data_IF_038391072132
#
_entry.id   IF_038391072132
#
_cell.length_a   1.000
_cell.length_b   1.000
_cell.length_c   1.000
_cell.angle_alpha   90.00
_cell.angle_beta   90.00
_cell.angle_gamma   90.00
#
_symmetry.space_group_name_H-M   'P 1'
#
loop_
_entity.id
_entity.type
_entity.pdbx_description
1 polymer ?
#
# COMPACT_ATOMS: atom_id res chain seq x y z
N UNK A 1 -10.21 -25.14 -3.14
CA UNK A 1 -9.87 -24.40 -4.30
C UNK A 1 -9.83 -22.90 -3.34
N UNK A 2 -8.39 -22.60 -4.17
CA UNK A 2 -7.32 -21.66 -3.14
C UNK A 2 -7.25 -20.08 -3.58
N UNK A 3 -8.59 -19.48 -4.30
CA UNK A 3 -8.45 -18.22 -4.97
C UNK A 3 -7.70 -17.41 -3.92
N UNK A 4 -8.59 -17.21 -3.12
CA UNK A 4 -8.07 -16.11 -2.22
C UNK A 4 -6.90 -15.68 -1.42
N UNK A 5 -5.67 -16.52 -1.17
CA UNK A 5 -4.56 -16.77 -1.06
C UNK A 5 -3.78 -16.03 -2.25
N UNK A 6 -4.13 -16.12 -3.64
CA UNK A 6 -3.72 -15.28 -4.76
C UNK A 6 -3.20 -13.61 -4.54
N UNK A 7 -2.05 -13.67 -4.35
CA UNK A 7 -1.50 -12.19 -3.95
C UNK A 7 -1.37 -11.44 -5.71
N UNK A 8 -2.21 -10.22 -5.60
CA UNK A 8 -2.47 -9.73 -7.28
C UNK A 8 -1.78 -8.28 -6.74
N UNK A 9 -1.03 -7.99 -7.82
CA UNK A 9 -0.62 -6.18 -7.92
C UNK A 9 -1.06 -5.91 -8.95
N UNK A 10 -1.68 -4.27 -8.64
CA UNK A 10 -2.10 -3.65 -9.69
C UNK A 10 -1.94 -2.04 -9.80
N UNK A 11 -1.86 -1.37 -10.86
CA UNK A 11 -1.57 0.15 -10.79
C UNK A 11 -2.75 0.91 -11.02
N UNK A 12 -3.90 0.31 -11.71
CA UNK A 12 -4.68 0.54 -12.30
C UNK A 12 -5.87 0.72 -11.03
N UNK A 13 -6.72 1.74 -10.62
CA UNK A 13 -8.04 1.38 -9.72
C UNK A 13 -9.37 1.17 -10.71
N UNK A 14 -10.14 0.25 -10.28
CA UNK A 14 -10.77 -0.16 -10.57
C UNK A 14 -10.93 -1.75 -10.99
N UNK A 15 -12.07 -2.57 -11.84
CA UNK A 15 -12.16 -3.53 -11.92
C UNK A 15 -12.04 -4.05 -13.29
N UNK A 16 -11.37 -5.26 -12.91
CA UNK A 16 -11.03 -6.01 -14.28
C UNK A 16 -10.93 -7.45 -14.28
N UNK A 17 -11.54 -8.30 -16.05
CA UNK A 17 -11.80 -9.27 -15.97
C UNK A 17 -10.84 -10.15 -15.92
N UNK A 18 -10.56 -11.20 -15.09
CA UNK A 18 -9.37 -12.11 -15.60
C UNK A 18 -9.68 -13.78 -15.75
N UNK A 19 -9.17 -14.79 -16.74
CA UNK A 19 -9.76 -16.14 -16.92
C UNK A 19 -9.09 -17.35 -16.63
N UNK A 20 -9.20 -18.62 -15.95
CA UNK A 20 -8.74 -19.68 -15.63
C UNK A 20 -9.16 -20.62 -17.10
N UNK A 21 -8.17 -20.79 -17.77
CA UNK A 21 -8.60 -22.13 -18.96
C UNK A 21 -7.70 -22.97 -18.81
N UNK A 22 -7.66 -24.28 -18.32
CA UNK A 22 -7.00 -25.31 -18.56
C UNK A 22 -7.41 -27.02 -18.28
N UNK A 23 -7.16 -27.50 -18.90
CA UNK A 23 -7.20 -29.19 -19.71
C UNK A 23 -6.29 -30.03 -18.97
N UNK A 24 -7.57 -31.10 -18.18
CA UNK A 24 -7.04 -32.19 -17.13
C UNK A 24 -6.11 -33.39 -18.35
N UNK A 25 -5.88 -34.17 -17.25
CA UNK A 25 -5.46 -34.03 -16.02
C UNK A 25 -3.66 -33.43 -15.31
N UNK A 26 -4.17 -32.31 -14.29
CA UNK A 26 -2.63 -31.85 -13.83
C UNK A 26 -2.99 -30.85 -12.61
N UNK A 27 -2.13 -29.96 -12.19
CA UNK A 27 -1.94 -29.05 -11.61
C UNK A 27 -2.33 -27.50 -11.90
N UNK A 28 -3.33 -27.19 -11.28
CA UNK A 28 -3.72 -25.68 -11.60
C UNK A 28 -3.26 -24.76 -10.34
N UNK A 29 -2.46 -23.44 -10.98
CA UNK A 29 -1.33 -22.62 -10.63
C UNK A 29 -2.01 -21.16 -10.74
N UNK A 30 -1.31 -20.46 -9.76
CA UNK A 30 -1.75 -19.11 -9.99
C UNK A 30 -1.20 -18.34 -11.67
N UNK A 31 0.06 -18.98 -12.12
CA UNK A 31 0.31 -19.18 -13.39
C UNK A 31 -0.52 -19.26 -14.27
N UNK A 32 -1.85 -19.72 -14.11
CA UNK A 32 -2.43 -20.33 -15.07
C UNK A 32 -3.76 -19.29 -15.22
N UNK A 33 -3.21 -18.27 -14.56
CA UNK A 33 -4.38 -17.46 -14.70
C UNK A 33 -4.13 -16.24 -16.16
N UNK A 34 -4.98 -15.95 -16.48
CA UNK A 34 -5.08 -14.90 -18.22
C UNK A 34 -5.84 -13.87 -17.14
N UNK A 35 -3.82 -12.88 -17.08
CA UNK A 35 -4.55 -11.49 -16.61
C UNK A 35 -4.79 -10.62 -17.53
N UNK A 36 -5.00 -9.19 -17.01
CA UNK A 36 -4.43 -7.96 -18.24
C UNK A 36 -3.96 -7.46 -17.76
N UNK A 37 -3.50 -6.97 -18.51
CA UNK A 37 -2.14 -5.74 -18.80
C UNK A 37 -1.30 -5.05 -17.63
N UNK A 38 -2.20 -4.35 -16.82
CA UNK A 38 -2.30 -4.04 -16.02
C UNK A 38 -2.32 -4.44 -14.47
N UNK A 39 -2.25 -6.12 -14.28
CA UNK A 39 -2.65 -7.49 -13.17
C UNK A 39 -1.02 -7.75 -13.52
N UNK A 40 -0.36 -7.88 -11.91
CA UNK A 40 0.18 -8.99 -12.04
C UNK A 40 0.21 -9.91 -11.03
N UNK A 41 0.83 -10.90 -10.85
CA UNK A 41 0.50 -11.87 -9.86
C UNK A 41 2.16 -12.23 -9.15
N UNK A 42 2.04 -11.64 -7.31
CA UNK A 42 3.26 -11.92 -6.87
C UNK A 42 4.05 -13.16 -6.40
N UNK A 43 3.20 -14.49 -6.44
CA UNK A 43 3.86 -15.82 -6.38
C UNK A 43 2.40 -16.66 -7.64
N UNK A 44 3.39 -16.73 -8.40
CA UNK A 44 3.06 -17.70 -9.39
C UNK A 44 2.80 -19.33 -9.21
N UNK A 45 3.66 -19.36 -8.37
CA UNK A 45 3.60 -21.19 -7.74
C UNK A 45 1.94 -21.59 -6.91
N UNK A 46 1.72 -20.33 -6.51
CA UNK A 46 0.55 -20.46 -5.30
C UNK A 46 -0.61 -21.76 -6.34
N UNK A 47 -0.74 -22.75 -5.08
CA UNK A 47 -1.61 -23.85 -5.67
C UNK A 47 -3.28 -23.47 -5.92
N UNK A 48 -4.21 -23.70 -6.95
CA UNK A 48 -5.47 -23.22 -6.78
C UNK A 48 -6.61 -24.82 -6.72
N UNK A 49 -6.11 -25.54 -7.77
CA UNK A 49 -7.06 -26.75 -7.49
C UNK A 49 -5.78 -27.87 -8.51
N UNK A 50 -6.50 -29.20 -8.39
CA UNK A 50 -5.90 -30.53 -9.02
C UNK A 50 -6.77 -30.96 -9.68
N UNK A 51 -6.47 -31.20 -11.31
CA UNK A 51 -7.69 -32.13 -11.92
C UNK A 51 -7.02 -33.37 -12.10
N UNK A 52 -8.06 -34.25 -11.64
CA UNK A 52 -7.63 -35.61 -11.47
C UNK A 52 -8.30 -36.03 -13.13
N UNK A 53 -9.34 -36.02 -13.79
CA UNK A 53 -9.92 -36.26 -14.39
C UNK A 53 -9.91 -35.60 -15.84
N UNK A 54 -9.38 -35.51 -16.81
CA UNK A 54 -9.59 -35.06 -18.25
C UNK A 54 -10.62 -34.07 -18.62
N UNK A 55 -10.62 -33.34 -17.59
CA UNK A 55 -11.96 -32.28 -17.80
C UNK A 55 -11.20 -30.68 -18.41
N UNK A 56 -12.31 -30.03 -18.70
CA UNK A 56 -11.88 -29.00 -19.37
C UNK A 56 -12.66 -27.93 -18.25
N UNK A 57 -11.65 -27.18 -17.04
CA UNK A 57 -11.96 -26.41 -16.30
C UNK A 57 -12.08 -24.59 -16.65
N UNK A 58 -12.91 -23.90 -16.37
CA UNK A 58 -12.74 -22.57 -17.08
C UNK A 58 -13.63 -21.57 -15.98
N UNK A 59 -13.10 -20.45 -15.65
CA UNK A 59 -13.67 -20.27 -15.01
C UNK A 59 -12.98 -18.49 -14.89
N UNK A 60 -14.23 -17.59 -15.23
CA UNK A 60 -14.11 -16.41 -15.15
C UNK A 60 -13.85 -16.08 -13.42
N UNK A 61 -13.18 -14.58 -13.82
CA UNK A 61 -12.83 -14.03 -11.94
C UNK A 61 -12.81 -12.80 -12.60
N UNK A 62 -13.42 -12.18 -11.33
CA UNK A 62 -13.77 -10.23 -11.27
C UNK A 62 -12.54 -9.67 -10.45
N UNK A 63 -11.27 -9.26 -10.92
CA UNK A 63 -10.42 -8.40 -10.01
C UNK A 63 -10.84 -6.95 -9.71
N UNK A 64 -10.77 -6.51 -8.49
CA UNK A 64 -11.05 -5.48 -8.40
C UNK A 64 -9.59 -4.45 -7.39
N UNK A 65 -8.98 -3.81 -7.45
CA UNK A 65 -8.51 -2.51 -6.41
C UNK A 65 -9.53 -1.57 -5.65
N UNK A 66 -9.10 -1.96 -4.44
CA UNK A 66 -10.25 -1.64 -3.47
C UNK A 66 -8.85 -1.12 -2.53
N UNK A 67 -9.38 -0.68 -1.26
CA UNK A 67 -8.45 -0.24 0.32
C UNK A 67 -9.91 -0.76 1.32
N UNK A 68 -8.98 -1.38 2.49
CA UNK A 68 -9.73 -1.94 3.44
C UNK A 68 -10.00 -3.05 3.25
N UNK A 69 -10.78 -3.65 4.36
CA UNK A 69 -11.96 -5.09 4.15
C UNK A 69 -13.09 -4.76 3.51
N UNK A 70 -13.55 -5.78 2.64
CA UNK A 70 -14.89 -5.52 2.49
C UNK A 70 -15.48 -6.79 2.17
N UNK A 71 -16.88 -6.90 2.89
CA UNK A 71 -17.82 -8.26 2.99
C UNK A 71 -18.59 -7.84 1.70
N UNK A 72 -18.12 -8.85 0.73
CA UNK A 72 -19.32 -8.99 -0.07
C UNK A 72 -20.32 -9.79 0.61
N UNK A 73 -21.62 -9.45 0.58
CA UNK A 73 -22.89 -10.23 0.58
C UNK A 73 -23.33 -11.13 -0.59
N UNK A 74 -23.33 -12.22 -0.53
CA UNK A 74 -24.52 -12.81 -1.81
C UNK A 74 -25.54 -12.28 -2.70
N UNK A 75 -26.02 -11.45 -2.27
CA UNK A 75 -26.97 -10.32 -2.69
C UNK A 75 -26.44 -9.16 -3.88
N UNK A 76 -24.91 -9.13 -3.55
CA UNK A 76 -24.59 -7.98 -4.22
C UNK A 76 -24.45 -7.70 -5.96
N UNK A 77 -24.66 -9.03 -6.63
CA UNK A 77 -24.61 -9.44 -7.41
C UNK A 77 -25.97 -9.71 -8.06
N UNK A 78 -26.13 -8.81 -8.86
CA UNK A 78 -28.05 -9.21 -9.87
C UNK A 78 -27.87 -10.75 -10.70
N UNK A 79 -26.55 -10.95 -11.24
CA UNK A 79 -27.05 -12.31 -11.89
C UNK A 79 -26.88 -13.67 -11.42
N UNK A 80 -26.37 -13.81 -10.39
CA UNK A 80 -26.81 -15.39 -9.59
C UNK A 80 -25.83 -16.09 -10.25
N UNK A 81 -25.11 -16.00 -10.77
CA UNK A 81 -23.82 -16.72 -11.18
C UNK A 81 -22.59 -16.08 -10.91
N UNK A 82 -22.38 -15.44 -9.86
CA UNK A 82 -21.76 -14.84 -9.56
C UNK A 82 -21.13 -15.33 -8.06
N UNK A 83 -20.38 -15.70 -7.39
CA UNK A 83 -20.20 -16.18 -6.52
C UNK A 83 -18.67 -15.42 -5.52
N UNK A 84 -19.20 -14.74 -4.42
CA UNK A 84 -18.77 -13.73 -3.62
C UNK A 84 -17.31 -14.58 -3.31
N UNK A 85 -16.03 -13.79 -2.90
CA UNK A 85 -15.07 -14.14 -2.34
C UNK A 85 -14.34 -13.36 -1.67
N UNK A 86 -14.18 -13.55 -0.27
CA UNK A 86 -14.28 -12.35 0.47
C UNK A 86 -12.81 -12.01 0.06
N UNK A 87 -12.79 -10.34 -0.28
CA UNK A 87 -11.65 -9.99 -0.84
C UNK A 87 -10.74 -8.62 0.87
N UNK A 88 -9.46 -9.13 0.94
CA UNK A 88 -8.99 -8.67 1.97
C UNK A 88 -7.76 -8.17 0.97
N UNK A 89 -7.79 -6.11 1.26
CA UNK A 89 -7.27 -5.61 0.86
C UNK A 89 -6.38 -4.65 1.45
N UNK A 90 -5.44 -5.80 2.33
CA UNK A 90 -4.53 -5.41 3.32
C UNK A 90 -3.07 -5.62 3.22
N UNK A 91 -2.05 -5.19 2.32
CA UNK A 91 -1.01 -5.58 1.94
C UNK A 91 0.15 -5.55 2.70
N UNK A 92 -0.08 -4.66 3.95
CA UNK A 92 0.72 -4.89 5.25
C UNK A 92 0.31 -5.90 6.25
N UNK A 93 1.05 -6.80 6.30
CA UNK A 93 1.19 -7.90 7.65
C UNK A 93 1.52 -7.73 8.64
N UNK A 94 2.23 -6.66 8.82
CA UNK A 94 3.11 -6.55 10.40
C UNK A 94 3.74 -4.67 10.27
N UNK A 95 3.17 -4.20 11.35
CA UNK A 95 4.80 -2.87 11.35
C UNK A 95 5.09 -2.69 12.72
N UNK A 96 6.24 -3.09 13.39
CA UNK A 96 7.03 -2.95 14.50
C UNK A 96 7.82 -1.36 14.12
N UNK A 97 7.76 -1.09 15.69
CA UNK A 97 8.93 0.35 15.87
C UNK A 97 9.81 -0.05 17.09
N UNK A 98 10.87 0.53 17.04
CA UNK A 98 11.36 0.58 18.19
C UNK A 98 12.08 1.93 17.89
N UNK A 99 12.57 2.72 19.27
CA UNK A 99 13.15 4.03 19.31
C UNK A 99 14.48 4.02 20.05
N UNK A 100 15.46 4.04 19.91
CA UNK A 100 17.18 4.41 20.58
C UNK A 100 17.36 5.34 20.44
N UNK A 101 17.44 6.19 21.60
CA UNK A 101 17.67 6.96 22.37
C UNK A 101 19.64 7.20 22.54
N UNK A 102 20.18 8.21 21.79
CA UNK A 102 21.41 8.54 22.33
C UNK A 102 21.86 9.68 22.40
N UNK A 103 23.00 9.87 23.31
CA UNK A 103 23.45 11.10 23.47
C UNK A 103 24.05 11.40 25.03
N UNK A 104 25.03 12.88 24.94
CA UNK A 104 25.44 12.88 26.45
C UNK A 104 25.40 14.17 26.97
N UNK A 105 24.95 14.45 28.35
CA UNK A 105 24.26 15.53 28.71
C UNK A 105 22.97 16.32 28.90
N UNK A 106 22.74 17.39 27.70
CA UNK A 106 21.87 18.12 27.68
C UNK A 106 21.38 17.63 26.42
N UNK A 107 22.02 17.05 25.06
CA UNK A 107 21.52 16.93 23.72
C UNK A 107 21.35 15.32 23.83
N UNK A 108 20.41 15.11 23.65
CA UNK A 108 19.25 13.73 23.55
C UNK A 108 19.14 13.87 22.11
N UNK A 109 18.97 12.49 21.16
CA UNK A 109 18.93 12.47 19.97
C UNK A 109 18.35 11.07 19.85
N UNK A 110 17.34 11.07 18.94
CA UNK A 110 16.50 9.75 19.25
C UNK A 110 16.61 8.89 17.21
N UNK A 111 16.76 7.55 17.63
CA UNK A 111 16.76 6.60 16.03
C UNK A 111 15.38 5.88 16.06
N UNK A 112 14.37 6.36 15.32
CA UNK A 112 13.62 5.64 14.92
C UNK A 112 13.97 4.21 14.34
N UNK A 113 13.45 3.30 14.18
CA UNK A 113 13.59 2.07 13.58
C UNK A 113 12.31 1.23 13.31
N UNK A 114 12.24 1.25 12.30
CA UNK A 114 10.92 0.62 11.44
C UNK A 114 10.68 -0.29 10.58
N UNK A 115 9.83 -1.36 10.88
CA UNK A 115 9.77 -2.83 10.28
C UNK A 115 8.44 -2.91 10.44
N UNK A 116 8.59 -3.27 8.37
CA UNK A 116 7.34 -3.49 7.78
C UNK A 116 7.27 -4.87 6.87
N UNK A 117 6.47 -5.53 7.33
CA UNK A 117 6.46 -6.84 6.57
C UNK A 117 5.03 -6.56 5.72
N UNK A 118 5.11 -7.05 4.43
CA UNK A 118 4.28 -7.14 3.60
C UNK A 118 3.84 -8.46 2.70
N UNK A 119 3.00 -8.50 1.56
CA UNK A 119 2.38 -9.86 1.54
C UNK A 119 3.51 -9.34 -0.10
N UNK A 120 4.12 -8.76 -0.16
CA UNK A 120 4.42 -8.14 -1.61
C UNK A 120 3.46 -7.64 -2.86
N UNK A 121 2.16 -7.48 -2.69
CA UNK A 121 1.38 -6.53 -3.70
C UNK A 121 1.84 -5.32 -3.83
N UNK A 122 2.60 -4.72 -2.37
CA UNK A 122 3.03 -3.09 -2.13
C UNK A 122 4.40 -3.64 -1.25
N UNK A 123 5.34 -2.85 -1.97
CA UNK A 123 6.66 -3.13 -1.62
C UNK A 123 6.65 -2.11 0.50
N UNK A 124 7.19 -2.67 0.60
CA UNK A 124 7.45 -1.78 2.66
C UNK A 124 7.90 -0.41 2.23
N UNK A 125 8.71 0.69 1.25
CA UNK A 125 8.80 1.77 0.76
C UNK A 125 7.52 2.16 0.29
N UNK A 126 6.70 1.96 -0.30
CA UNK A 126 5.48 2.65 -0.97
C UNK A 126 4.46 2.47 -0.07
N UNK A 127 4.35 1.39 0.85
CA UNK A 127 3.62 1.16 2.14
C UNK A 127 3.98 2.29 2.68
N UNK A 128 5.14 2.68 3.37
CA UNK A 128 5.40 4.32 4.39
C UNK A 128 5.31 5.19 3.33
N UNK A 129 5.31 5.33 1.87
CA UNK A 129 4.98 6.69 1.55
C UNK A 129 3.38 6.94 1.19
N UNK A 130 2.59 6.08 0.88
CA UNK A 130 1.62 6.16 0.96
C UNK A 130 0.44 6.13 1.77
N UNK A 131 1.46 5.54 3.28
CA UNK A 131 0.82 6.01 5.27
C UNK A 131 1.25 7.75 5.57
N UNK A 132 2.28 8.42 4.67
CA UNK A 132 2.74 9.44 5.11
C UNK A 132 2.07 10.42 4.31
N UNK A 133 1.80 9.99 3.00
CA UNK A 133 0.71 10.91 2.60
C UNK A 133 -0.41 10.99 3.07
N UNK A 134 -1.21 9.83 3.64
CA UNK A 134 -2.15 9.77 4.37
C UNK A 134 -2.51 10.32 5.61
N UNK A 135 -1.15 10.56 6.03
CA UNK A 135 -1.21 11.23 7.36
C UNK A 135 -1.25 12.80 7.19
N UNK A 136 -0.29 13.08 6.38
CA UNK A 136 -0.57 14.90 5.84
C UNK A 136 -2.12 14.98 5.14
N UNK A 137 -2.79 14.40 4.47
CA UNK A 137 -3.53 14.44 4.33
C UNK A 137 -4.85 14.97 5.09
N UNK A 138 -4.65 13.89 6.05
CA UNK A 138 -5.73 14.39 7.50
C UNK A 138 -5.14 15.13 8.22
N UNK A 139 -3.80 15.72 8.23
CA UNK A 139 -3.52 16.94 8.97
C UNK A 139 -4.10 18.40 8.61
N UNK A 140 -4.28 18.28 7.02
CA UNK A 140 -4.69 19.18 6.09
C UNK A 140 -5.73 19.97 6.46
N UNK A 141 -7.19 20.00 7.15
CA UNK A 141 -7.71 20.28 7.42
C UNK A 141 -8.05 21.37 8.66
N UNK A 142 -6.73 21.01 9.45
CA UNK A 142 -6.83 21.76 10.50
C UNK A 142 -5.97 22.72 11.02
N UNK A 143 -4.48 22.14 9.52
CA UNK A 143 -4.22 23.60 9.37
C UNK A 143 -5.06 24.94 8.78
N UNK A 144 -6.01 24.60 7.77
CA UNK A 144 -7.14 25.81 7.58
C UNK A 144 -8.22 25.95 8.58
N UNK A 145 -8.37 25.41 9.57
CA UNK A 145 -9.63 25.80 10.48
C UNK A 145 -9.31 27.41 10.93
N UNK A 146 -7.65 27.75 11.50
CA UNK A 146 -7.71 28.96 11.70
C UNK A 146 -7.71 30.05 10.70
N UNK A 147 -8.20 29.85 9.68
CA UNK A 147 -8.76 30.64 8.92
C UNK A 147 -10.51 31.37 8.36
N UNK A 148 -11.07 30.09 8.85
CA UNK A 148 -12.62 29.95 8.91
C UNK A 148 -13.31 31.32 9.74
N UNK A 149 -12.63 32.11 9.66
CA UNK A 149 -13.87 33.72 9.61
C UNK A 149 -14.62 34.13 8.29
N UNK A 150 -14.57 33.33 7.18
CA UNK A 150 -15.84 33.60 6.23
C UNK A 150 -17.35 32.23 5.96
N UNK A 151 -18.27 33.00 5.14
CA UNK A 151 -19.45 32.04 4.99
C UNK A 151 -19.16 31.04 4.44
N UNK A 152 -19.63 29.70 4.94
CA UNK A 152 -19.33 28.17 4.25
C UNK A 152 -20.88 28.43 3.06
N UNK A 153 -20.45 28.81 1.50
CA UNK A 153 -21.86 28.70 0.80
C UNK A 153 -21.14 27.28 -0.35
N UNK A 154 -21.41 26.33 -0.08
CA UNK A 154 -21.93 24.72 -1.33
C UNK A 154 -20.66 24.37 -1.87
N UNK A 155 -20.38 22.82 -1.17
CA UNK A 155 -20.38 21.57 -2.36
C UNK A 155 -20.25 21.93 -3.47
N UNK A 156 -18.83 21.92 -3.90
CA UNK A 156 -17.70 21.11 -5.02
C UNK A 156 -16.79 21.11 -4.79
N UNK A 157 -16.30 19.15 -5.13
CA UNK A 157 -14.97 19.10 -4.68
C UNK A 157 -14.60 19.43 -6.21
N UNK A 158 -14.26 20.27 -6.58
CA UNK A 158 -13.02 20.95 -7.52
C UNK A 158 -11.84 20.18 -7.33
N UNK A 159 -11.32 18.99 -8.41
CA UNK A 159 -10.32 19.19 -8.41
C UNK A 159 -9.07 19.68 -8.31
N UNK A 160 -8.15 19.47 -6.90
CA UNK A 160 -7.12 20.47 -6.60
C UNK A 160 -6.38 20.90 -8.01
N UNK A 161 -6.41 22.10 -8.17
CA UNK A 161 -5.66 23.02 -8.65
C UNK A 161 -4.02 22.96 -7.89
N UNK A 162 -3.31 23.44 -8.44
CA UNK A 162 -1.99 23.70 -7.77
C UNK A 162 -2.12 24.30 -6.33
N UNK A 163 -1.85 24.02 -5.24
CA UNK A 163 -1.63 25.17 -4.39
C UNK A 163 -0.16 26.12 -4.81
N UNK A 164 -0.68 27.62 -5.41
CA UNK A 164 0.10 28.38 -5.87
C UNK A 164 -0.45 29.26 -5.26
N UNK A 165 -1.60 29.71 -4.62
CA UNK A 165 -1.79 31.67 -4.36
C UNK A 165 -2.40 31.96 -2.83
N UNK A 166 -2.02 30.79 -1.77
CA UNK A 166 -2.11 30.93 -0.52
C UNK A 166 -0.87 31.50 0.12
N UNK A 167 -0.61 32.96 0.83
CA UNK A 167 0.35 33.12 1.58
C UNK A 167 0.87 32.28 3.09
N UNK A 168 -0.21 31.69 3.49
CA UNK A 168 -0.23 31.17 4.99
C UNK A 168 0.56 29.41 4.03
N UNK A 169 -0.04 28.92 2.94
CA UNK A 169 0.50 28.04 2.40
C UNK A 169 1.70 27.81 1.81
N UNK A 170 2.48 28.93 1.41
CA UNK A 170 3.83 29.19 1.43
C UNK A 170 4.74 29.17 2.24
N UNK A 171 4.09 29.75 3.63
CA UNK A 171 4.84 29.59 4.92
C UNK A 171 5.26 28.00 5.71
N UNK A 172 3.87 27.19 5.40
CA UNK A 172 3.72 26.47 6.31
C UNK A 172 4.64 25.30 4.74
N UNK A 173 4.77 25.43 3.84
CA UNK A 173 5.45 24.68 2.41
C UNK A 173 7.14 25.21 2.80
N UNK A 174 7.31 26.69 3.22
CA UNK A 174 8.82 27.15 3.46
C UNK A 174 9.10 26.35 4.74
N UNK A 175 8.69 26.25 6.04
CA UNK A 175 8.57 25.48 7.13
C UNK A 175 8.65 24.14 7.21
N UNK A 176 7.83 23.40 6.44
CA UNK A 176 8.23 22.20 5.97
C UNK A 176 9.46 22.18 5.17
N UNK A 177 9.66 23.04 4.12
CA UNK A 177 11.01 22.85 3.63
C UNK A 177 11.89 23.18 4.16
N UNK A 178 12.59 24.03 4.69
CA UNK A 178 13.23 24.51 5.75
C UNK A 178 13.32 23.42 6.90
N UNK A 179 12.56 22.66 7.36
CA UNK A 179 12.42 21.65 8.66
C UNK A 179 13.42 20.54 7.50
N UNK A 180 12.77 20.45 6.17
CA UNK A 180 13.25 19.32 5.16
C UNK A 180 14.94 19.57 4.95
N UNK A 181 15.36 21.38 5.09
CA UNK A 181 16.68 21.36 4.98
C UNK A 181 17.61 21.49 6.29
N UNK A 182 17.39 21.71 7.79
CA UNK A 182 17.43 21.28 8.94
C UNK A 182 17.33 20.32 9.66
N UNK A 183 16.66 19.36 9.56
CA UNK A 183 16.10 17.63 9.71
C UNK A 183 16.00 17.04 8.56
N UNK A 184 17.06 16.85 7.96
CA UNK A 184 16.75 15.42 6.68
C UNK A 184 16.98 14.35 7.46
N UNK A 185 15.37 13.95 7.82
CA UNK A 185 15.81 12.28 8.03
C UNK A 185 16.25 11.42 7.16
N UNK A 186 17.26 10.68 7.55
CA UNK A 186 18.27 9.75 6.46
C UNK A 186 17.51 8.83 6.54
N UNK A 187 16.43 7.98 5.07
CA UNK A 187 15.92 6.70 5.55
C UNK A 187 16.48 5.58 5.31
N UNK A 188 17.28 5.16 5.68
CA UNK A 188 18.35 3.74 5.39
C UNK A 188 17.55 2.81 5.19
N UNK A 189 17.87 2.18 4.10
CA UNK A 189 17.18 0.75 3.78
C UNK A 189 18.24 -0.43 3.83
N UNK A 190 18.97 -0.60 5.05
CA UNK A 190 20.02 -1.78 5.08
C UNK A 190 19.56 -2.94 4.41
N UNK A 191 19.63 -3.32 3.48
CA UNK A 191 19.35 -5.13 2.47
C UNK A 191 17.72 -5.22 2.40
N UNK A 192 17.03 -4.67 1.39
CA UNK A 192 15.98 -6.07 1.58
C UNK A 192 16.87 -7.33 1.58
N UNK A 193 16.29 -7.84 2.21
CA UNK A 193 16.67 -9.42 2.62
C UNK A 193 15.03 -10.32 1.74
N UNK A 194 16.22 -10.48 0.44
CA UNK A 194 14.92 -11.30 -0.63
C UNK A 194 14.77 -12.34 0.49
N UNK A 195 13.81 -12.77 1.04
CA UNK A 195 13.34 -13.78 1.42
C UNK A 195 12.07 -14.21 0.35
N UNK A 196 11.77 -15.48 0.84
CA UNK A 196 10.24 -16.03 0.18
C UNK A 196 9.41 -14.73 -0.91
N UNK A 197 8.98 -14.80 -1.92
CA UNK A 197 7.91 -14.44 -2.90
C UNK A 197 6.52 -13.84 -1.88
N UNK A 198 6.59 -14.51 -0.83
CA UNK A 198 5.41 -15.03 0.04
C UNK A 198 5.46 -13.61 0.91
N UNK A 199 6.86 -13.17 1.67
CA UNK A 199 7.17 -12.37 2.38
C UNK A 199 8.01 -11.09 2.23
N UNK A 200 7.67 -9.71 2.00
CA UNK A 200 8.73 -8.86 1.91
C UNK A 200 9.34 -7.97 2.99
N UNK A 201 10.15 -7.97 3.64
CA UNK A 201 10.46 -7.70 4.74
C UNK A 201 11.46 -6.57 4.46
N UNK A 202 11.60 -5.61 4.82
CA UNK A 202 12.42 -4.44 5.22
C UNK A 202 12.52 -3.59 6.25
N UNK A 203 13.54 -3.86 6.60
CA UNK A 203 13.74 -2.58 8.22
C UNK A 203 14.65 -1.58 7.60
N UNK A 204 13.36 -0.08 8.05
CA UNK A 204 13.90 1.34 7.70
C UNK A 204 14.58 1.56 9.19
N UNK A 205 16.07 2.69 8.90
CA UNK A 205 16.26 3.25 9.94
C UNK A 205 15.92 4.80 9.46
N UNK A 206 15.74 5.42 10.65
CA UNK A 206 15.21 6.87 10.09
C UNK A 206 16.45 7.60 11.34
N UNK A 207 16.97 8.27 10.34
CA UNK A 207 18.09 8.87 11.69
C UNK A 207 18.30 10.18 11.11
N UNK A 208 18.49 11.47 12.18
CA UNK A 208 19.03 12.41 11.74
C UNK A 208 20.59 12.97 11.45
N UNK A 209 20.28 13.84 10.72
CA UNK A 209 21.58 14.17 9.65
C UNK A 209 23.08 14.81 10.47
N UNK A 210 23.11 15.49 11.78
CA UNK A 210 23.60 15.50 12.84
C UNK A 210 24.86 14.70 12.80
N UNK A 211 24.51 13.60 12.93
CA UNK A 211 25.15 12.02 12.89
C UNK A 211 26.45 12.22 12.37
N UNK A 212 26.89 13.30 11.05
CA UNK A 212 28.03 13.23 10.68
C UNK A 212 29.64 13.76 11.50
N UNK A 213 29.25 14.52 12.41
CA UNK A 213 30.05 15.18 13.24
C UNK A 213 31.42 14.58 14.49
N UNK A 214 30.82 13.32 14.41
CA UNK A 214 31.49 12.63 15.17
C UNK A 214 32.15 11.10 14.57
N UNK A 215 32.67 11.23 13.27
CA UNK A 215 33.54 10.31 13.07
C UNK A 215 34.34 10.72 12.48
#
# INVERSE_FOLDING_TARGET
MNLKDIVLRSNLYGTCDALICVKGPGYVTAQDILLPPSVEIVDNTQHIASLTEPIDLSIGLQIERSRGYNIKTPNTFQDGNCYPIDAVFMPVRNANHSIQSYGNGNEKQEILFLEIWTNGSLTPKEALHEASRSLIDLFIPFLQAEDENLPLENNQYKVLKPLKEHPTAYWVLYEVFEIRERNTIRVRFPKELQMDPRVHQSLMVLEPLSLRYMQ
#
